data_IF_496766410217
#
_entry.id   IF_496766410217
#
_cell.length_a   1.000
_cell.length_b   1.000
_cell.length_c   1.000
_cell.angle_alpha   90.00
_cell.angle_beta   90.00
_cell.angle_gamma   90.00
#
_symmetry.space_group_name_H-M   'P 1'
#
loop_
_entity.id
_entity.type
_entity.pdbx_description
1 polymer ?
#
# COMPACT_ATOMS: atom_id res chain seq x y z
N UNK A 1 -0.77 -19.31 -2.11
CA UNK A 1 -1.31 -17.86 -2.02
C UNK A 1 0.45 -17.10 -2.22
N UNK A 2 0.23 -16.01 -3.20
CA UNK A 2 1.83 -15.29 -3.59
C UNK A 2 2.53 -14.31 -2.49
N UNK A 3 3.52 -14.05 -2.93
CA UNK A 3 4.22 -12.78 -2.24
C UNK A 3 3.72 -11.62 -2.76
N UNK A 4 2.99 -11.12 -4.02
CA UNK A 4 2.40 -10.44 -4.25
C UNK A 4 1.61 -9.83 -3.33
N UNK A 5 0.30 -10.76 -2.79
CA UNK A 5 -0.09 -10.48 -1.62
C UNK A 5 0.28 -9.82 -0.30
N UNK A 6 1.36 -9.09 -0.39
CA UNK A 6 2.31 -8.14 0.73
C UNK A 6 1.62 -6.54 0.48
N UNK A 7 1.15 -6.26 1.11
CA UNK A 7 0.81 -4.53 1.04
C UNK A 7 1.29 -4.00 2.06
N UNK A 8 1.31 -2.50 2.29
CA UNK A 8 1.33 -1.17 2.98
C UNK A 8 0.29 -1.41 3.77
N UNK A 9 0.23 -0.93 5.05
CA UNK A 9 -0.64 -1.58 6.29
C UNK A 9 -1.45 0.53 6.16
N UNK A 10 -2.49 0.45 5.76
CA UNK A 10 -3.30 1.91 5.90
C UNK A 10 -2.98 2.34 7.27
N UNK A 11 -2.37 3.55 7.41
CA UNK A 11 -2.11 4.63 8.42
C UNK A 11 -0.72 4.12 9.22
N UNK A 12 0.11 3.52 8.74
CA UNK A 12 1.16 2.48 9.33
C UNK A 12 2.54 2.79 8.37
N UNK A 13 2.81 3.95 8.16
CA UNK A 13 4.01 3.75 7.22
C UNK A 13 5.13 3.01 7.42
N UNK A 14 5.36 2.36 6.55
CA UNK A 14 6.74 1.36 6.80
C UNK A 14 6.09 -0.17 7.51
N UNK A 15 5.14 -0.05 7.82
CA UNK A 15 4.57 -1.32 7.96
C UNK A 15 3.87 -2.27 7.03
N UNK A 16 4.08 -3.51 6.79
CA UNK A 16 3.35 -4.02 5.70
C UNK A 16 2.80 -5.66 6.34
N UNK A 17 1.67 -5.86 5.77
CA UNK A 17 1.69 -7.28 5.98
C UNK A 17 0.82 -7.93 4.93
N UNK A 18 0.13 -9.25 4.61
CA UNK A 18 -0.36 -9.67 3.79
C UNK A 18 -2.37 -9.15 3.91
N UNK A 19 -2.60 -9.20 2.47
CA UNK A 19 -4.27 -8.58 2.34
C UNK A 19 -5.08 -8.92 3.10
N UNK A 20 -5.09 -10.62 3.20
CA UNK A 20 -6.07 -11.37 4.02
C UNK A 20 -5.41 -10.36 6.10
N UNK A 21 -4.67 -10.80 6.30
CA UNK A 21 -4.50 -9.94 7.64
C UNK A 21 -5.25 -8.55 7.96
N UNK A 22 -4.98 -7.65 6.25
CA UNK A 22 -5.46 -6.30 6.68
C UNK A 22 -6.82 -6.29 6.87
N UNK A 23 -7.45 -7.27 5.60
CA UNK A 23 -8.61 -7.36 5.25
C UNK A 23 -9.25 -7.72 6.68
N UNK A 24 -8.65 -8.71 7.69
CA UNK A 24 -9.54 -8.76 8.64
C UNK A 24 -9.45 -8.02 9.75
N UNK A 25 -7.75 -7.24 9.99
CA UNK A 25 -7.75 -5.86 11.03
C UNK A 25 -8.89 -4.70 10.95
N UNK A 26 -9.06 -4.40 9.81
CA UNK A 26 -9.41 -3.47 8.82
C UNK A 26 -11.38 -3.80 9.34
N UNK A 27 -11.43 -4.99 9.16
CA UNK A 27 -13.05 -5.43 9.54
C UNK A 27 -13.12 -5.12 11.37
N UNK A 28 -12.16 -5.73 11.74
CA UNK A 28 -11.70 -5.11 13.22
C UNK A 28 -12.12 -3.81 13.95
N UNK A 29 -12.31 -2.69 13.15
CA UNK A 29 -12.16 -1.18 13.04
C UNK A 29 -10.93 -0.88 13.59
N UNK A 30 -9.59 -1.39 12.34
CA UNK A 30 -8.64 -0.98 12.82
C UNK A 30 -7.70 -0.64 13.68
N UNK A 31 -7.33 -1.02 15.20
CA UNK A 31 -7.10 -0.93 16.21
C UNK A 31 -5.34 -0.72 15.70
N UNK A 32 -4.73 0.05 16.71
CA UNK A 32 -3.77 0.79 16.75
C UNK A 32 -2.50 -0.72 16.81
N UNK A 33 -1.64 -0.79 15.64
CA UNK A 33 -0.26 -1.39 15.75
C UNK A 33 0.66 -1.28 15.86
N UNK A 34 1.12 -1.67 16.94
CA UNK A 34 3.05 -1.56 17.19
C UNK A 34 3.48 -2.43 16.48
N UNK A 35 3.21 -3.59 15.90
CA UNK A 35 4.19 -4.37 15.11
C UNK A 35 3.47 -4.89 13.67
N UNK A 36 3.64 -5.80 12.65
CA UNK A 36 3.67 -6.31 12.05
C UNK A 36 4.51 -7.28 11.12
N UNK A 37 4.45 -7.58 9.47
CA UNK A 37 5.23 -8.58 9.02
C UNK A 37 6.48 -7.95 9.04
N UNK A 38 7.69 -8.67 9.62
CA UNK A 38 8.82 -8.49 9.61
C UNK A 38 9.63 -9.46 9.41
N UNK A 39 10.81 -8.76 8.37
CA UNK A 39 11.54 -9.34 7.24
C UNK A 39 12.55 -10.21 8.09
N UNK A 40 13.05 -11.35 7.34
CA UNK A 40 14.30 -11.90 7.89
C UNK A 40 15.21 -11.50 9.22
N UNK A 41 15.82 -10.27 8.92
CA UNK A 41 16.87 -8.98 9.59
C UNK A 41 16.60 -8.70 10.41
N UNK A 42 15.42 -8.16 10.98
CA UNK A 42 14.83 -7.89 11.87
C UNK A 42 13.95 -9.39 12.98
N UNK A 43 13.40 -9.92 12.15
CA UNK A 43 13.28 -11.28 13.07
C UNK A 43 14.53 -12.13 13.76
N UNK A 44 15.35 -11.93 13.07
CA UNK A 44 16.78 -12.46 13.26
C UNK A 44 17.84 -11.63 14.86
N UNK A 45 17.50 -10.33 14.38
CA UNK A 45 17.90 -9.31 15.70
C UNK A 45 17.26 -9.76 16.90
N UNK A 46 15.94 -9.71 16.43
CA UNK A 46 15.54 -10.00 17.70
C UNK A 46 15.34 -11.72 18.37
N UNK A 47 15.65 -12.70 17.86
CA UNK A 47 16.18 -13.73 17.97
C UNK A 47 17.51 -13.67 18.88
N UNK A 48 17.89 -13.38 18.24
CA UNK A 48 19.41 -13.08 18.22
C UNK A 48 19.40 -12.51 19.87
N UNK A 49 18.79 -11.24 20.13
CA UNK A 49 18.64 -10.77 21.28
C UNK A 49 18.51 -11.20 22.66
N UNK A 50 17.33 -11.50 22.54
CA UNK A 50 16.57 -12.62 23.31
C UNK A 50 17.09 -14.18 23.69
N UNK A 51 18.06 -14.90 22.62
CA UNK A 51 19.02 -15.64 23.11
C UNK A 51 19.95 -15.39 23.96
N UNK A 52 20.87 -14.45 23.50
CA UNK A 52 22.02 -14.00 24.41
C UNK A 52 21.12 -13.48 25.28
N UNK A 53 20.13 -12.87 25.55
CA UNK A 53 19.51 -12.46 27.47
C UNK A 53 19.97 -10.68 27.31
N UNK A 54 20.04 -10.17 26.13
CA UNK A 54 19.69 -8.59 26.00
C UNK A 54 18.77 -7.94 26.81
N UNK A 55 19.03 -6.78 27.79
CA UNK A 55 17.94 -6.10 28.07
C UNK A 55 17.23 -5.75 26.57
N UNK A 56 15.82 -6.18 27.16
CA UNK A 56 14.77 -5.51 25.82
C UNK A 56 13.93 -6.16 25.28
N UNK A 57 15.17 -7.49 24.85
CA UNK A 57 14.31 -8.57 24.30
C UNK A 57 13.62 -9.57 24.68
N UNK A 58 12.33 -10.05 24.16
CA UNK A 58 11.87 -10.49 24.15
C UNK A 58 12.04 -11.92 23.65
N UNK A 59 11.29 -12.94 23.76
CA UNK A 59 11.12 -14.46 23.45
C UNK A 59 10.53 -14.37 21.85
N UNK A 60 10.99 -14.57 20.88
CA UNK A 60 11.11 -14.22 19.36
C UNK A 60 11.22 -15.54 19.05
N UNK A 61 10.72 -16.64 17.94
CA UNK A 61 11.02 -17.61 17.27
C UNK A 61 12.31 -17.14 16.36
N UNK A 62 12.82 -18.11 16.01
CA UNK A 62 14.46 -18.60 15.38
C UNK A 62 13.57 -18.67 13.75
N UNK A 63 14.15 -16.85 13.46
CA UNK A 63 13.92 -17.60 11.59
C UNK A 63 14.99 -18.52 10.72
N UNK A 64 15.37 -18.91 11.50
CA UNK A 64 16.27 -20.67 10.37
C UNK A 64 15.65 -21.31 10.95
N UNK A 65 14.30 -21.45 11.61
CA UNK A 65 14.07 -23.00 12.14
C UNK A 65 12.15 -22.29 11.56
N UNK A 66 12.00 -22.64 10.22
CA UNK A 66 11.00 -22.90 9.12
C UNK A 66 9.66 -23.99 10.11
N UNK A 67 10.21 -24.84 10.93
CA UNK A 67 9.32 -25.60 11.66
C UNK A 67 8.08 -24.96 12.20
N UNK A 68 8.68 -23.79 13.17
CA UNK A 68 7.89 -22.46 14.13
C UNK A 68 7.16 -22.12 12.77
N UNK A 69 5.96 -21.33 14.00
CA UNK A 69 4.97 -20.45 12.87
C UNK A 69 5.18 -19.21 12.46
N UNK A 70 6.19 -18.74 12.57
CA UNK A 70 6.51 -17.38 12.30
C UNK A 70 5.93 -16.37 11.73
N UNK A 71 4.97 -16.41 12.10
CA UNK A 71 3.53 -15.53 11.63
C UNK A 71 3.55 -14.37 10.84
N UNK A 72 4.70 -13.62 12.03
CA UNK A 72 5.68 -12.50 11.73
C UNK A 72 6.06 -12.40 10.25
N UNK A 73 6.77 -13.41 10.15
CA UNK A 73 7.83 -13.62 8.77
C UNK A 73 6.97 -14.44 7.31
N UNK A 74 5.93 -14.63 7.69
CA UNK A 74 4.64 -15.12 7.43
C UNK A 74 3.80 -13.59 6.70
N UNK A 75 3.99 -12.39 7.24
CA UNK A 75 3.32 -11.22 6.83
C UNK A 75 1.63 -11.60 7.51
N UNK A 76 1.11 -12.29 8.44
CA UNK A 76 0.13 -12.73 9.19
C UNK A 76 -0.34 -12.71 10.71
N UNK A 77 0.53 -11.63 11.11
CA UNK A 77 0.66 -11.01 12.41
C UNK A 77 0.44 -10.08 12.77
N UNK A 78 0.29 -9.38 13.81
CA UNK A 78 0.38 -8.10 14.42
C UNK A 78 0.37 -7.98 15.84
N UNK A 79 1.16 -6.93 16.46
CA UNK A 79 0.70 -6.97 18.02
C UNK A 79 0.25 -5.44 18.39
N UNK A 80 -0.83 -5.81 18.64
CA UNK A 80 -2.18 -5.41 19.31
C UNK A 80 -2.37 -5.41 20.77
N UNK A 81 -2.34 -4.06 21.50
CA UNK A 81 -2.76 -3.84 22.72
C UNK A 81 -4.12 -4.46 23.48
N UNK A 82 -4.31 -5.31 24.10
CA UNK A 82 -5.73 -6.50 24.50
C UNK A 82 -6.36 -5.66 25.23
N UNK A 83 -7.21 -4.86 24.74
CA UNK A 83 -8.14 -4.28 25.13
C UNK A 83 -9.80 -5.03 24.96
N UNK A 84 -10.63 -5.39 25.91
CA UNK A 84 -11.71 -6.14 26.31
C UNK A 84 -12.73 -5.96 24.94
N UNK A 85 -12.87 -4.29 24.62
CA UNK A 85 -13.24 -4.48 22.96
C UNK A 85 -12.66 -4.44 21.69
N UNK A 86 -11.46 -4.59 22.13
CA UNK A 86 -9.98 -4.96 20.69
C UNK A 86 -10.23 -6.88 20.56
N UNK A 87 -10.16 -7.23 22.08
CA UNK A 87 -10.25 -8.36 21.83
C UNK A 87 -11.87 -8.93 21.06
N UNK A 88 -13.19 -8.70 21.60
CA UNK A 88 -14.06 -9.08 20.78
C UNK A 88 -14.13 -8.94 19.25
N UNK A 89 -13.45 -7.79 18.91
CA UNK A 89 -13.39 -7.06 17.48
C UNK A 89 -12.50 -8.35 16.92
N UNK A 90 -11.68 -8.78 17.39
CA UNK A 90 -10.23 -8.78 16.49
C UNK A 90 -10.84 -10.59 16.18
N UNK A 91 -11.27 -11.26 17.55
CA UNK A 91 -11.65 -12.53 17.34
C UNK A 91 -12.96 -12.30 16.63
N UNK A 92 -13.79 -11.66 16.28
CA UNK A 92 -15.04 -11.87 15.57
C UNK A 92 -14.20 -11.46 13.86
N UNK A 93 -13.47 -10.64 13.86
CA UNK A 93 -12.92 -10.70 12.70
C UNK A 93 -12.22 -11.89 12.02
N UNK A 94 -11.79 -13.09 13.10
CA UNK A 94 -11.12 -14.41 12.58
C UNK A 94 -9.84 -14.04 12.60
N UNK A 95 -9.57 -13.64 13.78
CA UNK A 95 -8.18 -13.45 14.15
C UNK A 95 -8.29 -14.21 15.16
N UNK A 96 -6.95 -14.80 15.36
CA UNK A 96 -6.26 -15.67 16.79
C UNK A 96 -5.20 -14.88 17.31
N UNK A 97 -5.54 -15.35 19.07
CA UNK A 97 -4.32 -15.19 19.74
C UNK A 97 -3.94 -16.58 20.50
N UNK A 98 -2.65 -17.06 19.86
CA UNK A 98 -2.31 -18.35 20.08
C UNK A 98 -1.39 -18.69 21.56
N UNK A 99 -0.96 -17.86 21.57
CA UNK A 99 -0.22 -17.36 23.11
C UNK A 99 -0.47 -16.38 23.99
N UNK A 100 -0.94 -17.06 25.40
CA UNK A 100 -1.56 -16.64 26.48
C UNK A 100 -0.63 -15.44 26.74
N UNK A 101 1.08 -16.27 26.63
CA UNK A 101 2.16 -15.25 27.32
C UNK A 101 2.54 -13.90 27.00
N UNK A 102 1.74 -13.94 25.15
CA UNK A 102 2.02 -12.65 24.76
C UNK A 102 0.21 -12.47 24.23
N UNK A 103 -0.41 -11.78 25.07
CA UNK A 103 -1.70 -10.82 25.16
C UNK A 103 -1.90 -9.78 24.03
N UNK A 104 -0.90 -9.68 23.57
CA UNK A 104 -0.92 -8.35 22.35
C UNK A 104 -0.75 -9.43 20.71
N UNK A 105 -0.18 -10.65 20.72
CA UNK A 105 -0.06 -11.06 19.59
C UNK A 105 -1.44 -11.36 18.89
N UNK A 106 -1.62 -11.10 17.76
CA UNK A 106 -2.91 -11.85 16.41
C UNK A 106 -2.22 -12.17 15.28
N UNK A 107 -2.66 -13.11 15.17
CA UNK A 107 -2.60 -13.72 13.57
C UNK A 107 -3.72 -14.33 13.36
N UNK A 108 -3.83 -14.57 11.97
CA UNK A 108 -4.20 -15.28 11.31
C UNK A 108 -4.24 -16.71 11.29
N UNK A 109 -5.27 -17.45 11.40
CA UNK A 109 -5.55 -18.74 11.42
C UNK A 109 -4.81 -19.76 10.59
N UNK A 110 -4.13 -20.71 10.99
CA UNK A 110 -3.31 -21.90 10.07
C UNK A 110 -2.34 -21.20 9.24
N UNK A 111 -1.26 -20.16 10.02
CA UNK A 111 -0.51 -19.71 9.83
C UNK A 111 0.41 -20.03 8.61
N UNK A 112 1.10 -21.56 8.50
CA UNK A 112 1.74 -22.17 7.73
C UNK A 112 1.40 -22.77 6.06
N UNK A 113 0.17 -22.07 5.90
CA UNK A 113 -0.35 -22.30 4.84
C UNK A 113 0.41 -20.63 4.02
N UNK A 114 0.55 -19.87 4.64
CA UNK A 114 1.52 -18.57 4.07
C UNK A 114 2.94 -18.91 4.01
N UNK A 115 3.58 -18.56 2.89
CA UNK A 115 4.97 -18.52 2.36
C UNK A 115 5.23 -17.84 3.20
N UNK A 116 6.53 -17.79 3.31
CA UNK A 116 7.76 -17.10 4.29
C UNK A 116 8.01 -15.29 3.79
N UNK A 117 7.68 -14.54 3.79
CA UNK A 117 8.28 -13.15 2.81
C UNK A 117 9.23 -12.59 3.27
N UNK A 118 10.16 -12.88 2.12
CA UNK A 118 11.69 -12.84 2.15
C UNK A 118 12.09 -11.42 1.72
N UNK A 119 10.85 -10.65 0.93
CA UNK A 119 11.29 -8.93 0.80
C UNK A 119 9.89 -8.48 0.22
N UNK A 120 9.86 -7.41 0.45
CA UNK A 120 8.82 -6.56 0.39
C UNK A 120 8.65 -6.22 -1.12
N UNK A 121 7.64 -7.34 -2.04
CA UNK A 121 7.21 -7.08 -3.00
C UNK A 121 7.63 -5.74 -3.41
N UNK A 122 8.34 -5.09 -4.74
CA UNK A 122 8.28 -3.75 -5.20
C UNK A 122 7.61 -3.91 -6.27
N UNK A 123 6.30 -2.73 -5.90
CA UNK A 123 5.54 -3.29 -7.40
C UNK A 123 6.00 -2.42 -8.52
N UNK A 124 5.69 -4.04 -9.73
CA UNK A 124 6.02 -4.12 -10.49
C UNK A 124 5.81 -3.39 -11.92
N UNK A 125 6.71 -2.14 -12.32
CA UNK A 125 5.94 -1.22 -13.41
C UNK A 125 5.18 -2.16 -14.01
N UNK A 126 4.26 -1.81 -14.62
CA UNK A 126 3.20 -2.38 -15.55
C UNK A 126 4.36 -2.29 -16.96
N UNK A 127 4.55 -3.58 -17.99
CA UNK A 127 5.01 -3.92 -18.67
C UNK A 127 3.78 -4.76 -19.88
N UNK A 128 3.28 -2.62 -19.86
CA UNK A 128 2.37 -2.88 -21.62
C UNK A 128 3.41 -3.88 -22.24
N UNK A 129 2.92 -4.84 -23.01
CA UNK A 129 3.57 -5.89 -24.15
C UNK A 129 4.55 -4.90 -24.74
N UNK A 130 5.84 -4.75 -24.60
CA UNK A 130 6.73 -4.81 -25.54
C UNK A 130 6.68 -4.64 -27.27
N UNK A 131 5.81 -4.17 -27.83
CA UNK A 131 6.05 -4.31 -29.04
C UNK A 131 7.40 -3.55 -29.62
N UNK A 132 8.30 -4.66 -30.16
CA UNK A 132 9.85 -4.02 -30.76
C UNK A 132 9.60 -3.03 -31.85
N UNK A 133 9.79 -2.11 -31.84
CA UNK A 133 10.67 -1.12 -32.77
C UNK A 133 11.93 -0.22 -32.11
N UNK A 134 12.55 -0.22 -33.07
CA UNK A 134 13.67 0.66 -33.02
C UNK A 134 13.61 2.55 -32.70
N UNK A 135 14.48 2.52 -31.92
CA UNK A 135 14.97 4.58 -32.09
C UNK A 135 14.26 5.26 -31.95
N UNK A 136 14.99 6.69 -31.28
CA UNK A 136 14.93 7.87 -31.02
C UNK A 136 13.60 8.70 -29.57
N UNK A 137 14.95 8.68 -28.67
CA UNK A 137 14.94 10.19 -28.22
C UNK A 137 13.45 10.95 -27.92
N UNK A 138 13.50 11.15 -26.36
CA UNK A 138 13.52 12.73 -26.16
C UNK A 138 11.85 12.93 -26.05
N UNK A 139 11.03 12.75 -25.27
CA UNK A 139 10.21 13.61 -24.77
C UNK A 139 8.82 12.97 -24.08
N UNK A 140 8.29 14.29 -22.62
CA UNK A 140 7.83 13.64 -21.34
C UNK A 140 6.17 13.30 -21.82
N UNK A 141 5.64 11.63 -21.94
CA UNK A 141 4.34 11.25 -21.66
C UNK A 141 3.71 11.93 -20.59
N UNK A 142 2.36 12.48 -21.14
CA UNK A 142 1.77 13.08 -20.51
C UNK A 142 0.62 12.10 -19.23
N UNK A 143 0.65 11.70 -18.00
CA UNK A 143 -0.34 11.15 -17.50
C UNK A 143 -1.25 11.41 -17.97
N UNK A 144 -2.19 9.98 -18.14
CA UNK A 144 -3.47 9.91 -18.75
C UNK A 144 -4.18 8.53 -17.97
N UNK A 145 -5.32 9.23 -16.93
CA UNK A 145 -5.98 8.88 -16.28
C UNK A 145 -7.29 8.39 -17.31
N UNK A 146 -8.03 7.16 -17.03
CA UNK A 146 -9.20 6.39 -17.52
C UNK A 146 -10.37 6.35 -16.89
N UNK A 147 -11.18 6.95 -16.98
CA UNK A 147 -12.38 7.16 -16.29
C UNK A 147 -13.55 6.55 -17.15
N UNK A 148 -14.29 5.47 -17.49
CA UNK A 148 -15.65 5.34 -18.51
C UNK A 148 -16.95 5.43 -17.80
N UNK A 149 -17.85 5.94 -18.44
CA UNK A 149 -17.58 6.53 -19.73
C UNK A 149 -18.05 8.28 -20.08
N UNK A 150 -17.60 9.05 -20.67
CA UNK A 150 -17.80 10.15 -21.45
C UNK A 150 -17.18 11.36 -21.22
N UNK A 151 -15.32 11.30 -20.31
CA UNK A 151 -14.79 12.58 -20.51
C UNK A 151 -13.52 12.23 -20.05
N UNK A 152 -12.24 12.92 -20.64
CA UNK A 152 -10.68 12.78 -20.13
C UNK A 152 -10.63 13.66 -19.60
N UNK A 153 -9.36 13.91 -18.51
CA UNK A 153 -9.01 14.82 -17.61
C UNK A 153 -7.87 14.49 -18.32
N UNK A 154 -7.39 15.70 -18.28
CA UNK A 154 -5.31 15.82 -18.55
C UNK A 154 -4.55 16.94 -17.44
N UNK A 155 -3.98 16.14 -16.54
CA UNK A 155 -3.14 17.07 -16.34
C UNK A 155 -2.04 17.39 -17.14
N UNK A 156 -1.99 18.97 -17.42
CA UNK A 156 -0.70 19.61 -17.77
C UNK A 156 -0.03 19.97 -16.66
N UNK A 157 0.97 19.47 -16.56
CA UNK A 157 2.60 20.09 -15.46
C UNK A 157 2.54 21.48 -16.06
N UNK A 158 2.47 22.08 -14.87
CA UNK A 158 2.51 23.84 -15.24
C UNK A 158 3.82 24.20 -14.66
N UNK A 159 4.86 23.90 -15.66
CA UNK A 159 6.65 24.55 -15.58
C UNK A 159 6.60 25.28 -17.27
N UNK A 160 6.64 26.53 -16.99
CA UNK A 160 7.13 27.74 -17.86
C UNK A 160 6.60 27.62 -19.32
N UNK A 161 6.08 28.13 -19.74
CA UNK A 161 5.66 29.38 -21.28
C UNK A 161 5.98 28.31 -22.56
N UNK A 162 5.69 27.42 -23.04
CA UNK A 162 5.65 27.49 -24.51
C UNK A 162 3.66 26.90 -24.87
N UNK A 163 3.33 27.89 -25.43
CA UNK A 163 2.00 27.70 -26.25
C UNK A 163 2.41 27.61 -27.59
N UNK A 164 2.40 26.53 -28.39
CA UNK A 164 2.11 25.98 -29.56
C UNK A 164 1.93 25.04 -30.20
N UNK A 165 1.21 25.13 -30.68
CA UNK A 165 0.75 23.51 -31.73
C UNK A 165 0.76 22.21 -31.33
N UNK A 166 -0.30 21.71 -31.16
CA UNK A 166 -0.69 20.31 -30.74
C UNK A 166 -1.97 20.35 -31.20
N UNK A 167 -2.42 20.96 -32.44
CA UNK A 167 -4.24 21.10 -33.00
C UNK A 167 -3.77 20.84 -34.36
N UNK A 168 -3.38 20.22 -35.14
CA UNK A 168 -3.55 19.63 -36.24
C UNK A 168 -3.52 18.19 -36.32
N UNK A 169 -5.00 17.44 -35.92
CA UNK A 169 -5.55 17.07 -36.90
C UNK A 169 -6.58 16.63 -36.50
N UNK A 170 -6.93 16.88 -35.67
CA UNK A 170 -8.84 17.36 -35.42
C UNK A 170 -9.31 18.61 -35.31
N UNK A 171 -10.10 18.58 -36.80
CA UNK A 171 -10.92 19.69 -36.97
C UNK A 171 -12.02 19.85 -35.78
N UNK A 172 -12.23 20.22 -34.16
CA UNK A 172 -13.60 20.91 -33.34
C UNK A 172 -12.79 21.48 -32.48
N UNK A 173 -13.51 22.21 -33.00
CA UNK A 173 -13.09 23.70 -31.72
C UNK A 173 -13.78 23.89 -30.61
N UNK A 174 -12.82 23.63 -29.07
CA UNK A 174 -13.46 23.72 -28.16
C UNK A 174 -13.28 24.98 -27.23
N UNK A 175 -13.97 25.36 -26.83
CA UNK A 175 -13.66 26.77 -26.34
C UNK A 175 -13.54 26.54 -24.78
N UNK A 176 -12.30 27.10 -24.07
CA UNK A 176 -12.30 27.15 -22.89
C UNK A 176 -12.56 28.39 -22.07
N UNK A 177 -13.47 27.69 -21.12
CA UNK A 177 -14.40 28.90 -20.18
C UNK A 177 -14.17 28.53 -18.80
N UNK A 178 -13.25 29.83 -18.38
CA UNK A 178 -12.24 29.54 -17.11
C UNK A 178 -13.42 30.23 -16.27
N UNK A 179 -13.90 29.67 -15.02
CA UNK A 179 -14.25 30.63 -13.80
C UNK A 179 -12.93 30.43 -12.48
N UNK A 180 -12.59 31.04 -12.69
CA UNK A 180 -11.73 30.98 -11.08
C UNK A 180 -12.39 30.39 -10.21
N UNK A 181 -11.70 29.40 -9.32
CA UNK A 181 -12.45 28.66 -8.19
C UNK A 181 -11.38 29.50 -7.02
N UNK A 182 -12.37 29.98 -5.58
CA UNK A 182 -11.73 30.40 -4.87
C UNK A 182 -10.75 29.31 -3.91
N UNK A 183 -9.97 29.81 -2.75
CA UNK A 183 -9.19 29.02 -2.48
C UNK A 183 -9.93 28.48 -1.04
N UNK A 184 -9.48 27.29 -0.53
CA UNK A 184 -10.28 26.55 0.23
C UNK A 184 -8.79 26.71 1.68
N UNK A 185 -8.79 26.97 2.47
CA UNK A 185 -7.56 27.19 3.16
C UNK A 185 -6.57 25.80 3.83
N UNK A 186 -5.91 25.91 3.10
CA UNK A 186 -4.25 24.98 3.77
C UNK A 186 -3.53 24.23 2.78
N UNK A 187 -4.19 23.87 1.45
CA UNK A 187 -3.81 22.94 0.69
C UNK A 187 -3.15 24.17 -0.75
N UNK A 188 -2.03 23.87 -0.94
CA UNK A 188 -1.40 24.97 -2.19
C UNK A 188 -1.97 24.24 -3.81
N UNK A 189 -2.57 25.52 -4.38
CA UNK A 189 -3.49 25.39 -5.75
C UNK A 189 -2.83 24.75 -6.77
N UNK A 190 -3.36 23.57 -7.29
CA UNK A 190 -3.38 22.65 -8.14
C UNK A 190 -4.49 22.05 -8.71
N UNK A 191 -5.35 22.69 -8.81
CA UNK A 191 -6.60 21.94 -9.18
C UNK A 191 -7.30 23.12 -10.57
N UNK A 192 -7.11 23.42 -11.24
CA UNK A 192 -7.68 24.07 -12.38
C UNK A 192 -8.77 22.74 -12.52
N UNK A 193 -10.01 22.98 -12.49
CA UNK A 193 -11.12 22.33 -12.89
C UNK A 193 -11.84 22.96 -14.32
N UNK A 194 -10.99 22.38 -15.28
CA UNK A 194 -11.49 22.86 -16.57
C UNK A 194 -12.80 21.57 -16.90
N UNK A 195 -14.23 21.85 -16.80
CA UNK A 195 -15.20 21.49 -17.14
C UNK A 195 -15.33 21.48 -18.92
N UNK A 196 -14.93 20.78 -20.08
CA UNK A 196 -15.53 20.69 -21.01
C UNK A 196 -17.03 20.18 -20.97
N UNK A 197 -17.93 21.21 -22.13
CA UNK A 197 -19.02 20.69 -22.37
C UNK A 197 -18.87 20.82 -23.67
N UNK A 198 -19.79 19.86 -24.98
CA UNK A 198 -19.99 20.12 -26.02
C UNK A 198 -21.54 21.28 -25.85
N UNK A 199 -21.11 22.04 -27.23
CA UNK A 199 -22.09 23.36 -27.48
C UNK A 199 -23.37 22.37 -27.77
N UNK A 200 -24.80 23.33 -26.88
CA UNK A 200 -25.95 22.60 -27.66
C UNK A 200 -26.34 22.73 -29.30
#
# INVERSE_FOLDING_TARGET
MSALDVIPIPGHPGMYARRAFIDAWTTAGSPPLNSAGRLYGEQKRLYDGWVNRKPGFNPADNPDDERQALAHVRFVAGDIDPTPERVRRLAAAGLIRPYSYEPWHWELPNVRQYAIVRAIPKPTPTTTPEQSEEDDMSKPLPLIFKVDPGGYWVLADMEERTYSKVANDVQKDFYINTKRAEPIHGLQPISVIAKFTERP
#
